data_IF_690971230164
#
_entry.id   IF_690971230164
#
_cell.length_a   1.000
_cell.length_b   1.000
_cell.length_c   1.000
_cell.angle_alpha   90.00
_cell.angle_beta   90.00
_cell.angle_gamma   90.00
#
_symmetry.space_group_name_H-M   'P 1'
#
loop_
_entity.id
_entity.type
_entity.pdbx_description
1 polymer ?
#
# COMPACT_ATOMS: atom_id res chain seq x y z
N UNK A 1 -27.07 -17.37 -18.28
CA UNK A 1 -27.14 -17.35 -16.46
C UNK A 1 -25.73 -16.84 -16.25
N UNK A 2 -25.66 -15.94 -16.30
CA UNK A 2 -23.93 -15.38 -16.02
C UNK A 2 -23.98 -15.16 -14.33
N UNK A 3 -23.02 -16.45 -13.78
CA UNK A 3 -22.45 -15.75 -12.51
C UNK A 3 -22.03 -14.49 -12.65
N UNK A 4 -22.46 -13.00 -12.17
CA UNK A 4 -22.18 -12.29 -11.68
C UNK A 4 -21.19 -12.43 -10.92
N UNK A 5 -19.64 -12.91 -11.31
CA UNK A 5 -18.58 -13.16 -9.89
C UNK A 5 -18.19 -11.61 -10.14
N UNK A 6 -18.78 -10.72 -9.57
CA UNK A 6 -18.52 -9.01 -8.92
C UNK A 6 -17.92 -9.70 -7.96
N UNK A 7 -16.14 -9.36 -7.81
CA UNK A 7 -15.43 -9.06 -6.78
C UNK A 7 -16.50 -8.08 -5.36
N UNK A 8 -16.56 -8.72 -4.56
CA UNK A 8 -17.20 -7.96 -3.46
C UNK A 8 -15.96 -6.87 -3.01
N UNK A 9 -16.39 -5.93 -2.28
CA UNK A 9 -15.39 -5.30 -0.97
C UNK A 9 -14.87 -6.24 -0.06
N UNK A 10 -15.25 -7.10 0.67
CA UNK A 10 -14.70 -8.34 1.22
C UNK A 10 -13.39 -8.58 0.67
N UNK A 11 -13.93 -9.00 -0.35
CA UNK A 11 -12.53 -9.55 -1.49
C UNK A 11 -11.49 -9.19 -1.14
N UNK A 12 -11.52 -7.56 -1.84
CA UNK A 12 -10.64 -6.84 -1.71
C UNK A 12 -9.97 -6.22 -0.82
N UNK A 13 -10.39 -6.24 0.63
CA UNK A 13 -10.03 -6.51 1.19
C UNK A 13 -8.91 -7.71 2.31
N UNK A 14 -9.67 -9.05 1.59
CA UNK A 14 -8.75 -10.12 1.92
C UNK A 14 -7.86 -10.15 0.78
N UNK A 15 -7.42 -10.01 -0.31
CA UNK A 15 -6.51 -9.80 -1.10
C UNK A 15 -5.85 -9.22 -1.14
N UNK A 16 -5.88 -7.41 -0.32
CA UNK A 16 -4.78 -6.72 0.30
C UNK A 16 -4.07 -7.47 1.51
N UNK A 17 -4.64 -7.78 2.35
CA UNK A 17 -4.19 -8.47 3.47
C UNK A 17 -3.52 -9.77 3.48
N UNK A 18 -3.49 -10.63 2.43
CA UNK A 18 -2.74 -11.36 1.60
C UNK A 18 -1.75 -11.08 1.03
N UNK A 19 -1.53 -10.11 0.22
CA UNK A 19 -0.40 -8.96 -0.66
C UNK A 19 0.45 -8.67 0.78
N UNK A 20 0.19 -8.33 1.83
CA UNK A 20 1.26 -7.52 2.59
C UNK A 20 1.56 -9.22 3.47
N UNK A 21 0.57 -9.77 3.62
CA UNK A 21 1.16 -11.08 4.38
C UNK A 21 2.82 -11.72 3.51
N UNK A 22 2.32 -11.88 2.08
CA UNK A 22 3.37 -12.70 1.01
C UNK A 22 4.35 -12.17 1.16
N UNK A 23 4.37 -10.27 1.13
CA UNK A 23 5.32 -9.32 1.27
C UNK A 23 6.22 -9.18 2.53
N UNK A 24 5.60 -9.82 3.60
CA UNK A 24 6.25 -9.76 4.84
C UNK A 24 7.09 -11.04 4.81
N UNK A 25 6.50 -11.98 4.55
CA UNK A 25 7.26 -13.97 4.46
C UNK A 25 8.32 -13.66 3.65
N UNK A 26 8.16 -12.86 1.94
CA UNK A 26 9.41 -13.00 1.08
C UNK A 26 10.09 -12.29 1.63
N UNK A 27 10.30 -11.16 2.96
CA UNK A 27 11.82 -10.74 3.21
C UNK A 27 11.79 -10.79 4.54
N UNK A 28 11.19 -12.12 5.08
CA UNK A 28 11.46 -12.48 6.60
C UNK A 28 11.74 -11.40 7.71
N UNK A 29 10.75 -10.59 7.38
CA UNK A 29 10.47 -9.34 8.76
C UNK A 29 9.78 -9.33 9.22
N UNK A 30 9.53 -10.44 10.57
CA UNK A 30 8.59 -10.38 11.59
C UNK A 30 7.79 -9.37 11.94
N UNK A 31 8.15 -8.48 11.39
CA UNK A 31 7.67 -6.93 11.99
C UNK A 31 7.10 -6.58 10.81
N UNK A 32 6.47 -7.03 9.76
CA UNK A 32 5.47 -6.67 8.88
C UNK A 32 6.43 -5.79 7.53
N UNK A 33 5.73 -4.99 6.76
CA UNK A 33 6.40 -4.87 5.37
C UNK A 33 7.25 -3.21 5.75
N UNK A 34 8.28 -3.28 5.78
CA UNK A 34 9.31 -2.23 6.35
C UNK A 34 9.93 -1.29 4.82
N UNK A 35 9.67 -1.77 3.81
CA UNK A 35 10.72 -1.13 2.71
C UNK A 35 10.20 0.14 2.58
N UNK A 36 9.21 0.63 2.64
CA UNK A 36 8.54 2.27 2.62
C UNK A 36 9.71 3.20 3.40
N UNK A 37 9.74 2.86 4.51
CA UNK A 37 10.80 3.78 5.53
C UNK A 37 12.34 3.99 5.13
N UNK A 38 13.15 2.66 4.35
CA UNK A 38 13.99 2.82 3.93
C UNK A 38 13.60 3.54 2.53
N UNK A 39 12.93 3.72 1.60
CA UNK A 39 12.58 3.93 0.34
C UNK A 39 12.39 5.24 0.47
N UNK A 40 11.95 6.22 1.28
CA UNK A 40 11.78 7.50 1.83
C UNK A 40 13.07 7.82 2.30
N UNK A 41 13.73 7.20 3.20
CA UNK A 41 15.39 7.89 3.80
C UNK A 41 16.04 8.18 2.64
N UNK A 42 16.55 7.08 1.58
CA UNK A 42 17.16 7.03 0.38
C UNK A 42 16.28 8.15 -0.63
N UNK A 43 15.02 8.04 -0.96
CA UNK A 43 14.46 9.37 -1.23
C UNK A 43 14.93 10.92 -0.91
N UNK A 44 14.41 10.87 0.14
CA UNK A 44 15.32 11.89 1.32
C UNK A 44 16.47 12.71 0.61
N UNK A 45 17.26 11.50 0.75
CA UNK A 45 18.93 12.02 0.88
C UNK A 45 19.24 12.42 -0.46
N UNK A 46 18.79 11.27 -1.90
CA UNK A 46 19.40 11.68 -3.01
C UNK A 46 18.65 13.09 -3.62
N UNK A 47 17.44 13.75 -3.38
CA UNK A 47 16.80 14.39 -3.44
C UNK A 47 16.75 15.83 -2.97
N UNK A 48 17.19 16.09 -1.88
CA UNK A 48 17.16 17.02 -0.59
C UNK A 48 15.73 16.92 0.17
N UNK A 49 14.92 15.86 -0.40
CA UNK A 49 13.53 16.23 0.10
C UNK A 49 13.64 16.05 1.92
N UNK A 50 12.01 15.78 2.50
CA UNK A 50 12.29 15.65 3.98
C UNK A 50 10.26 14.94 3.98
N UNK A 51 10.39 14.14 3.06
CA UNK A 51 9.39 12.87 3.45
C UNK A 51 9.37 12.39 4.96
N UNK A 52 7.91 12.10 5.35
CA UNK A 52 7.98 11.03 6.21
C UNK A 52 7.51 9.83 5.51
N UNK A 53 7.60 8.62 6.38
CA UNK A 53 7.25 7.31 5.97
C UNK A 53 6.09 7.11 5.58
N UNK A 54 4.80 7.49 6.14
CA UNK A 54 3.58 8.08 5.90
C UNK A 54 2.93 9.01 4.99
N UNK A 55 3.66 9.46 4.91
CA UNK A 55 3.99 10.75 3.16
C UNK A 55 4.23 9.93 2.48
N UNK A 56 5.35 8.73 2.54
CA UNK A 56 5.42 7.79 1.47
C UNK A 56 4.58 6.96 0.76
N UNK A 57 3.61 6.55 2.10
CA UNK A 57 2.17 5.48 1.55
C UNK A 57 1.15 6.62 1.38
N UNK A 58 0.91 7.96 1.55
CA UNK A 58 0.40 8.57 0.58
C UNK A 58 0.10 8.79 -0.40
N UNK A 59 1.68 8.83 -1.01
CA UNK A 59 2.19 8.89 -2.40
C UNK A 59 1.66 7.65 -3.53
N UNK A 60 2.16 6.32 -2.93
CA UNK A 60 1.45 5.23 -3.10
C UNK A 60 0.42 5.34 -3.22
N UNK A 61 -0.28 5.46 -2.59
CA UNK A 61 -1.98 5.71 -3.00
C UNK A 61 -2.34 7.03 -4.21
N UNK A 62 -1.65 7.67 -4.18
CA UNK A 62 -1.89 8.40 -5.29
C UNK A 62 -1.60 8.25 -6.46
N UNK A 63 -0.07 7.51 -6.68
CA UNK A 63 -0.21 6.45 -7.63
C UNK A 63 -1.46 5.59 -7.87
N UNK A 64 -1.42 4.50 -7.19
CA UNK A 64 -2.55 4.04 -7.72
C UNK A 64 -4.16 4.76 -8.20
N UNK A 65 -4.64 5.79 -6.68
CA UNK A 65 -5.54 5.91 -7.48
C UNK A 65 -5.37 6.73 -8.99
N UNK A 66 -3.96 7.65 -9.37
CA UNK A 66 -4.19 8.00 -10.79
C UNK A 66 -4.02 6.45 -11.87
N UNK A 67 -3.45 5.38 -11.70
CA UNK A 67 -3.78 4.35 -12.31
C UNK A 67 -4.92 3.62 -12.67
N UNK A 68 -5.90 3.74 -11.97
CA UNK A 68 -7.14 3.08 -12.27
C UNK A 68 -8.11 4.27 -12.82
N UNK A 69 -7.42 5.17 -12.81
CA UNK A 69 -8.49 6.24 -14.02
C UNK A 69 -7.57 5.62 -15.71
N UNK A 70 -6.60 5.07 -16.08
CA UNK A 70 -5.65 4.86 -16.96
C UNK A 70 -5.82 3.09 -17.69
N UNK A 71 -6.07 3.34 -18.92
CA UNK A 71 -6.97 2.24 -19.36
C UNK A 71 -7.52 1.19 -19.12
N UNK A 72 -7.92 0.16 -19.23
CA UNK A 72 -9.01 -1.37 -18.92
C UNK A 72 -8.61 -1.39 -17.29
N UNK A 73 -9.70 -1.65 -16.87
CA UNK A 73 -10.31 -1.99 -15.48
C UNK A 73 -8.89 -2.88 -15.17
N UNK A 74 -8.05 -2.90 -13.80
CA UNK A 74 -7.14 -3.96 -13.19
C UNK A 74 -7.77 -3.87 -11.74
N UNK A 75 -7.85 -4.90 -11.03
CA UNK A 75 -8.20 -5.32 -9.86
C UNK A 75 -6.93 -5.00 -8.86
N UNK A 76 -5.74 -5.12 -9.37
CA UNK A 76 -4.27 -4.88 -8.69
C UNK A 76 -4.17 -3.26 -8.25
N UNK A 77 -4.78 -2.30 -8.79
CA UNK A 77 -4.70 -0.59 -8.32
C UNK A 77 -5.54 -0.44 -7.57
N UNK A 78 -6.58 -1.18 -7.39
CA UNK A 78 -7.73 -1.22 -5.77
C UNK A 78 -7.26 -1.96 -4.69
N UNK A 79 -6.44 -3.29 -5.14
CA UNK A 79 -6.26 -4.02 -3.72
C UNK A 79 -4.67 -3.50 -2.85
N UNK A 80 -3.74 -2.81 -4.27
CA UNK A 80 -2.83 -2.25 -4.10
C UNK A 80 -3.11 -0.69 -2.85
N UNK A 81 -4.42 -0.36 -3.63
CA UNK A 81 -5.01 1.26 -2.55
C UNK A 81 -5.21 0.99 -1.47
N UNK A 82 -6.20 -0.25 -0.83
CA UNK A 82 -6.21 -0.95 0.13
C UNK A 82 -4.90 -1.16 1.31
N UNK A 83 -4.01 -2.34 0.64
CA UNK A 83 -2.97 -2.24 1.31
C UNK A 83 -2.04 -1.12 1.96
N UNK A 84 -1.95 0.02 0.82
CA UNK A 84 -1.31 1.10 0.90
C UNK A 84 -1.79 1.40 2.50
N UNK A 85 -3.37 1.89 2.08
CA UNK A 85 -4.27 2.52 3.01
C UNK A 85 -4.01 2.01 4.46
N UNK A 86 -3.76 0.72 4.55
CA UNK A 86 -3.78 0.00 6.19
C UNK A 86 -2.27 -0.11 6.27
N UNK A 87 -1.46 0.50 5.48
CA UNK A 87 0.35 0.37 6.24
C UNK A 87 0.38 2.02 6.56
N UNK A 88 -0.23 2.97 5.61
CA UNK A 88 -0.61 4.29 6.19
C UNK A 88 -1.23 4.55 7.19
N UNK A 89 -2.23 3.80 8.22
CA UNK A 89 -2.79 3.91 8.97
C UNK A 89 -1.61 3.41 10.16
N UNK A 90 -1.25 2.07 9.73
CA UNK A 90 -0.09 1.77 10.66
C UNK A 90 0.72 2.62 10.89
N UNK A 91 1.64 3.14 10.22
CA UNK A 91 2.98 4.06 10.16
C UNK A 91 2.38 5.47 11.10
N UNK A 92 0.52 5.96 10.62
CA UNK A 92 0.10 7.28 11.20
C UNK A 92 0.34 7.00 12.92
N UNK A 93 -0.20 5.39 12.93
CA UNK A 93 -0.47 5.30 14.74
C UNK A 93 0.74 4.98 15.59
N UNK A 94 1.68 4.31 14.79
CA UNK A 94 3.58 4.52 15.63
C UNK A 94 4.02 6.05 15.40
N UNK A 95 3.53 6.38 14.58
CA UNK A 95 4.36 7.57 14.53
C UNK A 95 3.85 9.24 15.37
N UNK A 96 2.22 9.18 15.67
CA UNK A 96 1.55 9.87 15.98
C UNK A 96 0.90 9.75 17.16
N UNK A 97 0.63 8.58 16.94
CA UNK A 97 -0.09 8.08 18.93
C UNK A 97 0.68 7.95 19.91
N UNK A 98 2.17 9.01 20.25
CA UNK A 98 2.56 8.74 21.87
C UNK A 98 1.67 9.57 22.47
#
# INVERSE_FOLDING_TARGET
MYEDVSHTATDFLDKARSHMEDRAATYDSPSGERSMGLTVQAFNVITGHELTEEQGWLFMEVLKKVRSQQGDYREDNYEDSVAYASLRGETAAKERNR
#
